data_IF_330541191620
#
_entry.id   IF_330541191620
#
_cell.length_a   1.000
_cell.length_b   1.000
_cell.length_c   1.000
_cell.angle_alpha   90.00
_cell.angle_beta   90.00
_cell.angle_gamma   90.00
#
_symmetry.space_group_name_H-M   'P 1'
#
loop_
_entity.id
_entity.type
_entity.pdbx_description
1 polymer ?
#
# COMPACT_ATOMS: atom_id res chain seq x y z
N UNK A 1 1.72 -27.11 -12.52
CA UNK A 1 0.68 -27.04 -12.69
C UNK A 1 0.54 -25.63 -12.47
N UNK A 2 -0.91 -25.85 -12.36
CA UNK A 2 -1.56 -24.07 -12.08
C UNK A 2 -1.51 -23.85 -10.31
N UNK A 3 -1.13 -24.74 -9.65
CA UNK A 3 -0.73 -24.98 -8.17
C UNK A 3 0.47 -24.25 -8.02
N UNK A 4 1.15 -24.36 -9.23
CA UNK A 4 2.93 -23.52 -9.06
C UNK A 4 2.50 -22.38 -9.85
N UNK A 5 1.81 -21.39 -10.20
CA UNK A 5 1.65 -20.01 -10.63
C UNK A 5 0.72 -19.82 -9.58
N UNK A 6 0.27 -19.83 -8.91
CA UNK A 6 -0.39 -19.44 -8.00
C UNK A 6 0.92 -19.23 -6.79
N UNK A 7 1.20 -20.11 -6.50
CA UNK A 7 2.67 -20.45 -5.55
C UNK A 7 3.92 -19.72 -5.85
N UNK A 8 4.19 -19.57 -7.96
CA UNK A 8 4.72 -18.60 -7.74
C UNK A 8 4.51 -16.78 -7.32
N UNK A 9 3.38 -16.54 -7.87
CA UNK A 9 3.08 -15.29 -7.51
C UNK A 9 3.16 -14.97 -5.68
N UNK A 10 3.14 -15.85 -4.67
CA UNK A 10 3.27 -15.99 -3.78
C UNK A 10 4.17 -15.79 -3.28
N UNK A 11 5.55 -16.27 -4.04
CA UNK A 11 6.53 -16.36 -4.22
C UNK A 11 7.94 -15.12 -4.43
N UNK A 12 6.91 -14.91 -5.80
CA UNK A 12 7.92 -13.84 -6.84
C UNK A 12 6.82 -12.24 -7.21
N UNK A 13 5.89 -12.34 -6.06
CA UNK A 13 4.99 -11.21 -6.13
C UNK A 13 5.09 -10.18 -7.37
N UNK A 14 4.42 -10.95 -8.49
CA UNK A 14 4.49 -9.71 -9.55
C UNK A 14 3.83 -8.50 -9.74
N UNK A 15 4.47 -7.67 -10.27
CA UNK A 15 3.58 -6.15 -10.18
C UNK A 15 1.79 -6.22 -11.29
N UNK A 16 2.02 -7.39 -11.99
CA UNK A 16 0.56 -7.11 -12.84
C UNK A 16 0.03 -8.82 -12.81
N UNK A 17 -0.96 -9.32 -12.55
CA UNK A 17 -1.00 -10.87 -13.24
C UNK A 17 -1.85 -10.48 -14.31
N UNK A 18 -1.52 -11.28 -16.14
CA UNK A 18 -2.30 -11.26 -17.13
C UNK A 18 -2.72 -12.77 -17.10
N UNK A 19 -4.02 -12.87 -17.32
CA UNK A 19 -4.53 -14.09 -17.20
C UNK A 19 -5.63 -14.72 -18.18
N UNK A 20 -5.80 -15.71 -18.72
CA UNK A 20 -7.20 -16.11 -19.89
C UNK A 20 -8.14 -16.85 -18.79
N UNK A 21 -9.39 -16.37 -19.60
CA UNK A 21 -10.14 -16.97 -18.83
C UNK A 21 -10.52 -18.28 -19.01
N UNK A 22 -10.25 -19.58 -19.88
CA UNK A 22 -10.02 -20.09 -20.31
C UNK A 22 -8.93 -20.85 -20.46
N UNK A 23 -8.63 -21.89 -18.74
CA UNK A 23 -7.49 -22.34 -18.69
C UNK A 23 -7.63 -24.20 -17.87
N UNK A 24 -6.52 -24.60 -18.25
CA UNK A 24 -7.16 -26.14 -17.91
C UNK A 24 -7.33 -26.73 -17.00
N UNK A 25 -7.01 -26.09 -15.20
CA UNK A 25 -6.83 -26.79 -14.17
C UNK A 25 -7.89 -25.34 -13.26
N UNK A 26 -7.45 -24.54 -13.49
CA UNK A 26 -8.32 -23.22 -12.90
C UNK A 26 -8.38 -22.28 -14.11
N UNK A 27 -10.23 -21.77 -13.72
CA UNK A 27 -10.39 -20.30 -14.68
C UNK A 27 -9.18 -19.54 -14.20
N UNK A 28 -9.94 -18.16 -15.45
CA UNK A 28 -8.95 -16.90 -14.46
C UNK A 28 -9.63 -16.47 -13.51
N UNK A 29 -11.19 -16.64 -13.78
CA UNK A 29 -11.97 -15.88 -12.51
C UNK A 29 -11.68 -16.54 -11.08
N UNK A 30 -11.07 -17.94 -11.04
CA UNK A 30 -11.22 -18.27 -10.05
C UNK A 30 -9.54 -17.97 -9.38
N UNK A 31 -8.78 -17.77 -10.45
CA UNK A 31 -7.53 -17.11 -9.93
C UNK A 31 -7.64 -16.05 -9.94
N UNK A 32 -8.37 -14.95 -10.12
CA UNK A 32 -8.77 -13.78 -9.93
C UNK A 32 -9.34 -13.23 -8.13
N UNK A 33 -10.08 -14.28 -8.28
CA UNK A 33 -10.97 -14.73 -6.98
C UNK A 33 -10.12 -15.24 -5.52
N UNK A 34 -9.15 -15.84 -6.34
CA UNK A 34 -8.08 -16.29 -4.78
C UNK A 34 -7.19 -15.14 -4.68
N UNK A 35 -6.26 -14.30 -5.80
CA UNK A 35 -5.65 -13.14 -5.81
C UNK A 35 -6.44 -12.02 -4.16
N UNK A 36 -7.65 -11.64 -5.23
CA UNK A 36 -7.54 -10.78 -4.39
C UNK A 36 -8.49 -10.86 -3.23
N UNK A 37 -8.86 -12.31 -2.58
CA UNK A 37 -8.95 -12.69 -1.36
C UNK A 37 -7.83 -13.06 -0.62
N UNK A 38 -6.63 -12.85 -1.27
CA UNK A 38 -5.50 -13.20 -0.42
C UNK A 38 -4.72 -12.05 0.17
N UNK A 39 -4.92 -11.74 1.76
CA UNK A 39 -4.07 -10.71 1.92
C UNK A 39 -3.02 -9.99 1.88
N UNK A 40 -1.46 -11.34 1.22
CA UNK A 40 -1.02 -10.92 0.85
C UNK A 40 -0.56 -10.27 -0.59
N UNK A 41 -1.79 -10.85 -1.83
CA UNK A 41 -2.12 -10.71 -3.05
C UNK A 41 -3.40 -9.66 -3.31
N UNK A 42 -3.80 -9.54 -2.66
CA UNK A 42 -5.13 -8.15 -3.05
C UNK A 42 -5.03 -7.20 -3.55
N UNK A 43 -3.69 -6.83 -3.41
CA UNK A 43 -3.22 -5.79 -3.92
C UNK A 43 -2.43 -5.45 -5.64
N UNK A 44 -2.68 -6.91 -5.53
CA UNK A 44 -1.77 -6.94 -7.62
C UNK A 44 -3.16 -7.04 -8.20
N UNK A 45 -2.73 -5.91 -9.52
CA UNK A 45 -3.88 -5.83 -10.18
C UNK A 45 -3.76 -7.13 -11.52
N UNK A 46 -5.24 -7.25 -11.95
CA UNK A 46 -5.40 -8.44 -12.15
C UNK A 46 -5.72 -8.29 -13.71
N UNK A 47 -5.48 -8.31 -15.05
CA UNK A 47 -6.30 -8.67 -16.42
C UNK A 47 -6.53 -9.49 -16.33
N UNK A 48 -7.59 -9.41 -16.79
CA UNK A 48 -8.55 -11.05 -17.34
C UNK A 48 -8.66 -10.86 -19.03
N UNK A 49 -8.03 -11.82 -19.44
CA UNK A 49 -8.20 -11.69 -21.43
C UNK A 49 -9.49 -12.86 -21.51
N UNK A 50 -10.32 -12.59 -22.57
CA UNK A 50 -11.61 -13.00 -22.79
C UNK A 50 -11.92 -13.37 -24.13
N UNK A 51 -12.31 -14.02 -24.89
CA UNK A 51 -12.76 -14.34 -25.99
C UNK A 51 -14.25 -14.06 -26.11
N UNK A 52 -15.02 -14.16 -25.34
CA UNK A 52 -16.43 -13.74 -25.12
C UNK A 52 -16.60 -12.43 -25.03
N UNK A 53 -18.03 -11.73 -25.58
CA UNK A 53 -18.09 -10.49 -25.24
C UNK A 53 -19.56 -10.46 -24.19
N UNK A 54 -20.27 -10.82 -23.87
CA UNK A 54 -21.42 -11.10 -23.17
C UNK A 54 -21.28 -9.92 -21.72
N UNK A 55 -22.00 -9.18 -21.90
CA UNK A 55 -22.22 -8.03 -20.87
C UNK A 55 -22.29 -8.89 -18.91
N UNK A 56 -22.92 -10.00 -19.35
CA UNK A 56 -22.86 -10.84 -17.92
C UNK A 56 -21.65 -11.33 -17.77
N UNK A 57 -20.85 -12.17 -18.90
CA UNK A 57 -19.80 -12.08 -18.02
C UNK A 57 -18.51 -11.09 -18.08
N UNK A 58 -18.74 -9.95 -18.09
CA UNK A 58 -18.36 -8.84 -17.83
C UNK A 58 -18.87 -8.08 -16.28
N UNK A 59 -20.05 -8.75 -15.88
CA UNK A 59 -20.56 -8.16 -14.47
C UNK A 59 -19.26 -9.52 -13.96
N UNK A 60 -19.56 -10.78 -14.05
CA UNK A 60 -19.13 -11.31 -13.15
C UNK A 60 -17.50 -11.10 -12.94
N UNK A 61 -17.03 -10.88 -13.63
CA UNK A 61 -15.61 -10.56 -13.60
C UNK A 61 -15.52 -9.53 -12.70
N UNK A 62 -15.82 -7.93 -12.98
CA UNK A 62 -15.92 -6.90 -11.62
C UNK A 62 -16.45 -7.56 -10.49
N UNK A 63 -17.28 -8.32 -10.24
CA UNK A 63 -17.80 -8.50 -8.97
C UNK A 63 -16.67 -9.58 -8.56
N UNK A 64 -15.83 -10.77 -9.59
CA UNK A 64 -14.38 -11.18 -9.05
C UNK A 64 -13.68 -10.67 -9.07
N UNK A 65 -13.54 -9.23 -9.19
CA UNK A 65 -12.61 -8.25 -8.52
C UNK A 65 -11.15 -7.67 -9.66
N UNK A 66 -11.63 -7.94 -10.72
CA UNK A 66 -10.70 -7.96 -11.85
C UNK A 66 -10.47 -6.49 -12.11
N UNK A 67 -9.50 -5.87 -12.11
CA UNK A 67 -9.14 -4.59 -12.64
C UNK A 67 -9.36 -4.30 -14.07
N UNK A 68 -9.20 -5.07 -14.84
CA UNK A 68 -9.34 -4.78 -16.29
C UNK A 68 -10.03 -6.14 -17.01
N UNK A 69 -10.64 -6.06 -17.73
CA UNK A 69 -11.34 -7.27 -18.73
C UNK A 69 -10.98 -6.62 -19.93
N UNK A 70 -9.78 -7.40 -20.94
CA UNK A 70 -9.77 -7.08 -22.20
C UNK A 70 -10.07 -8.41 -22.96
N UNK A 71 -11.20 -8.27 -24.12
CA UNK A 71 -11.75 -8.90 -25.44
C UNK A 71 -10.44 -9.17 -26.71
N UNK A 72 -10.31 -10.41 -26.53
CA UNK A 72 -9.55 -10.77 -27.42
C UNK A 72 -10.27 -10.92 -28.87
N UNK A 73 -9.85 -10.27 -30.00
CA UNK A 73 -8.69 -9.84 -30.37
C UNK A 73 -8.31 -8.72 -30.17
N UNK A 74 -6.97 -8.11 -29.33
CA UNK A 74 -6.45 -6.96 -29.09
C UNK A 74 -4.92 -6.68 -29.06
N UNK A 75 -4.95 -5.84 -29.95
CA UNK A 75 -3.89 -5.13 -30.15
C UNK A 75 -2.08 -5.10 -28.93
N UNK A 76 -1.20 -5.88 -29.21
CA UNK A 76 0.02 -5.39 -28.28
C UNK A 76 -0.17 -4.20 -27.82
N UNK A 77 -0.28 -3.35 -28.83
CA UNK A 77 -0.07 -1.67 -27.82
C UNK A 77 -1.23 -1.39 -26.79
N UNK A 78 -2.12 -1.86 -27.27
CA UNK A 78 -3.34 -1.51 -26.24
C UNK A 78 -3.19 -2.47 -24.78
N UNK A 79 -2.42 -3.49 -25.04
CA UNK A 79 -2.16 -4.30 -23.92
C UNK A 79 -1.24 -3.68 -22.67
N UNK A 80 -0.16 -3.34 -23.72
CA UNK A 80 0.78 -2.87 -23.10
C UNK A 80 0.67 -1.36 -22.08
N UNK A 81 -0.67 -0.11 -23.02
CA UNK A 81 -1.07 0.99 -22.63
C UNK A 81 -1.98 0.80 -21.26
N UNK A 82 -2.73 -0.99 -21.25
CA UNK A 82 -3.44 -0.89 -19.94
C UNK A 82 -2.31 -1.29 -18.81
N UNK A 83 -1.42 -2.04 -18.99
CA UNK A 83 -0.37 -2.46 -17.78
C UNK A 83 0.77 -1.20 -17.49
N UNK A 84 1.04 0.05 -18.08
CA UNK A 84 1.40 1.38 -17.52
C UNK A 84 0.54 2.09 -16.85
N UNK A 85 -0.68 1.91 -17.58
CA UNK A 85 -1.55 2.89 -16.43
C UNK A 85 -1.79 2.10 -15.10
N UNK A 86 -2.07 0.58 -15.01
CA UNK A 86 -2.33 -0.21 -13.70
C UNK A 86 -0.65 0.36 -12.90
N UNK A 87 0.25 0.31 -13.69
CA UNK A 87 1.65 0.34 -12.75
C UNK A 87 1.53 1.96 -12.20
N UNK A 88 1.10 2.63 -13.43
CA UNK A 88 1.27 4.15 -12.77
C UNK A 88 0.27 4.59 -11.80
N UNK A 89 -0.62 3.93 -11.90
CA UNK A 89 -1.64 4.14 -10.99
C UNK A 89 -1.31 3.48 -9.79
N UNK A 90 -0.39 2.57 -9.76
CA UNK A 90 0.01 1.95 -8.36
C UNK A 90 1.43 2.51 -7.43
N UNK A 91 1.76 3.33 -8.83
CA UNK A 91 2.75 4.09 -8.01
C UNK A 91 2.09 5.69 -7.41
N UNK A 92 1.26 6.36 -7.89
CA UNK A 92 0.61 7.16 -7.18
C UNK A 92 -0.07 6.74 -6.19
N UNK A 93 -0.72 5.34 -6.21
CA UNK A 93 -1.39 5.35 -4.74
C UNK A 93 -0.44 5.01 -3.48
N UNK A 94 1.06 4.36 -4.05
CA UNK A 94 1.92 4.52 -2.72
C UNK A 94 2.41 6.11 -2.42
N UNK A 95 2.42 6.48 -3.37
CA UNK A 95 3.08 8.16 -2.77
C UNK A 95 1.95 8.93 -2.26
N UNK A 96 0.80 8.45 -2.47
CA UNK A 96 -0.60 9.04 -1.43
C UNK A 96 -0.72 8.33 -0.22
N UNK A 97 -0.21 7.03 0.06
CA UNK A 97 -0.39 6.41 1.53
C UNK A 97 1.46 6.64 1.89
N UNK A 98 2.07 7.39 1.54
CA UNK A 98 3.01 7.47 1.87
C UNK A 98 3.06 9.14 2.41
N UNK A 99 2.06 9.54 1.66
CA UNK A 99 2.07 11.45 1.99
C UNK A 99 0.90 11.05 3.37
N UNK A 100 -0.09 10.43 2.80
CA UNK A 100 -1.58 10.26 3.84
C UNK A 100 -0.92 9.92 4.93
N UNK A 101 0.24 9.22 5.31
CA UNK A 101 0.38 9.31 6.44
C UNK A 101 0.55 10.79 7.49
N UNK A 102 0.71 12.24 6.00
CA UNK A 102 0.55 13.16 6.55
C UNK A 102 -0.64 13.50 7.47
N UNK A 103 -2.12 12.74 6.85
CA UNK A 103 -3.14 12.96 7.39
C UNK A 103 -4.32 12.03 7.74
N UNK A 104 -5.02 11.59 9.00
CA UNK A 104 -5.92 10.23 8.90
C UNK A 104 -7.30 11.43 8.21
N UNK A 105 -7.73 12.28 8.61
CA UNK A 105 -9.13 12.90 8.08
C UNK A 105 -9.44 14.33 7.02
N UNK A 106 -8.93 14.61 5.94
CA UNK A 106 -9.09 15.52 5.41
C UNK A 106 -8.71 15.87 3.99
N UNK A 107 -8.57 14.16 3.05
CA UNK A 107 -8.56 14.22 1.93
C UNK A 107 -9.60 13.45 1.02
N UNK A 108 -10.41 14.06 0.71
CA UNK A 108 -11.61 13.67 -0.38
C UNK A 108 -10.79 13.66 -1.65
N UNK A 109 -10.90 12.71 -2.30
CA UNK A 109 -9.97 12.20 -3.48
C UNK A 109 -10.51 13.06 -5.11
N UNK A 110 -9.92 14.28 -5.14
CA UNK A 110 -10.14 15.09 -6.11
C UNK A 110 -9.78 14.20 -8.16
N UNK A 111 -10.96 13.93 -8.28
CA UNK A 111 -10.61 13.29 -9.69
C UNK A 111 -9.32 12.84 -10.45
N UNK A 112 -9.89 11.42 -9.93
CA UNK A 112 -8.75 10.43 -10.47
C UNK A 112 -8.48 8.93 -9.15
N UNK A 113 -9.94 8.08 -9.44
CA UNK A 113 -10.47 7.70 -8.32
C UNK A 113 -9.08 6.01 -8.09
N UNK A 114 -8.12 6.41 -7.36
CA UNK A 114 -7.31 5.13 -7.46
C UNK A 114 -7.93 4.25 -6.34
N UNK A 115 -8.52 3.17 -7.20
CA UNK A 115 -9.16 2.46 -5.67
C UNK A 115 -8.23 1.56 -5.01
N UNK A 116 -7.84 1.89 -3.40
CA UNK A 116 -7.59 0.88 -2.36
C UNK A 116 -8.70 -0.27 -2.40
N UNK A 117 -8.32 -1.88 -2.83
CA UNK A 117 -9.54 -2.34 -2.40
C UNK A 117 -10.06 -2.42 -0.88
N UNK A 118 -11.03 -2.64 -1.02
CA UNK A 118 -11.73 -2.75 0.95
C UNK A 118 -10.94 -3.43 1.73
N UNK A 119 -10.45 -4.57 1.11
CA UNK A 119 -9.21 -4.95 1.95
C UNK A 119 -7.76 -3.86 2.61
N UNK A 120 -7.29 -3.18 1.54
CA UNK A 120 -5.70 -3.03 1.76
C UNK A 120 -6.63 -1.55 2.17
N UNK A 121 -7.36 -1.11 2.19
CA UNK A 121 -7.86 0.07 3.31
C UNK A 121 -7.94 0.08 4.52
N UNK A 122 -8.90 -1.20 5.05
CA UNK A 122 -8.92 -2.13 6.30
C UNK A 122 -7.77 -2.39 6.81
N UNK A 123 -6.84 -2.89 6.43
CA UNK A 123 -5.41 -3.30 6.20
C UNK A 123 -4.54 -2.21 6.64
N UNK A 124 -4.52 -0.99 6.15
CA UNK A 124 -4.03 0.16 6.33
C UNK A 124 -4.18 0.89 7.24
N UNK A 125 -5.74 1.09 7.92
CA UNK A 125 -6.21 1.54 8.97
C UNK A 125 -6.15 1.19 10.33
N UNK A 126 -6.04 0.00 10.10
CA UNK A 126 -5.66 -1.01 11.26
C UNK A 126 -3.90 -1.07 11.79
N UNK A 127 -3.25 -0.76 11.02
CA UNK A 127 -1.67 -0.57 10.53
C UNK A 127 -1.65 0.85 11.60
N UNK A 128 -1.85 1.64 10.41
CA UNK A 128 -1.55 3.08 11.28
C UNK A 128 -2.14 2.79 12.93
N UNK A 129 -3.69 2.72 13.45
CA UNK A 129 -4.09 2.58 14.56
C UNK A 129 -2.74 1.98 15.43
N UNK A 130 -2.59 0.56 14.89
CA UNK A 130 -1.44 0.20 15.94
C UNK A 130 0.23 1.09 16.26
N UNK A 131 -0.10 1.81 15.01
CA UNK A 131 1.24 2.52 14.71
C UNK A 131 0.91 3.90 16.11
N UNK A 132 -0.22 4.12 16.13
CA UNK A 132 -1.08 5.45 16.85
C UNK A 132 -0.72 5.15 18.39
N UNK A 133 -1.30 4.14 18.43
CA UNK A 133 -1.37 3.56 20.18
C UNK A 133 -0.12 3.00 20.40
N UNK A 134 1.33 2.99 19.75
CA UNK A 134 2.39 2.57 20.59
C UNK A 134 3.25 3.69 19.53
N UNK A 135 2.66 5.14 19.21
CA UNK A 135 3.87 6.13 18.61
C UNK A 135 5.05 6.82 19.51
N UNK A 136 4.57 6.66 20.76
CA UNK A 136 6.00 6.95 21.79
C UNK A 136 6.46 5.75 22.03
N UNK A 137 6.95 4.69 21.85
CA UNK A 137 6.95 3.40 22.20
C UNK A 137 8.53 3.63 21.25
N UNK A 138 9.80 3.61 21.55
CA UNK A 138 10.64 3.84 21.06
C UNK A 138 11.09 2.16 20.73
N UNK A 139 10.66 1.08 21.31
CA UNK A 139 11.22 -0.37 20.91
C UNK A 139 10.00 -1.41 20.76
N UNK A 140 8.76 -1.02 20.03
CA UNK A 140 7.93 -0.78 19.07
C UNK A 140 8.56 -1.83 17.62
N UNK A 141 8.27 -3.01 18.21
CA UNK A 141 9.28 -4.47 17.43
C UNK A 141 8.02 -4.48 16.28
N UNK A 142 8.83 -5.43 15.09
CA UNK A 142 7.92 -5.80 14.46
C UNK A 142 6.98 -6.97 14.88
N UNK A 143 7.14 -7.98 15.64
CA UNK A 143 6.72 -8.90 16.21
C UNK A 143 5.32 -8.66 17.18
N UNK A 144 5.79 -7.45 17.71
CA UNK A 144 4.19 -6.64 18.32
C UNK A 144 3.44 -6.23 17.50
N UNK A 145 3.54 -5.90 15.68
CA UNK A 145 3.10 -5.54 15.16
C UNK A 145 1.87 -6.90 14.11
N UNK A 146 3.21 -7.92 14.12
CA UNK A 146 2.65 -9.08 13.32
C UNK A 146 1.68 -9.76 14.67
N UNK A 147 1.86 -9.95 15.65
CA UNK A 147 0.62 -10.27 16.76
C UNK A 147 -0.60 -9.35 16.61
N UNK A 148 -0.98 -8.30 16.76
CA UNK A 148 -1.60 -7.24 16.42
C UNK A 148 -2.53 -6.98 15.13
N UNK A 149 -1.26 -7.37 14.17
CA UNK A 149 -2.38 -7.31 12.94
C UNK A 149 -2.81 -9.53 12.49
N UNK A 150 -2.56 -10.18 13.45
CA UNK A 150 -2.39 -11.22 13.68
C UNK A 150 -2.17 -12.26 11.80
N UNK A 151 -0.85 -11.46 11.60
CA UNK A 151 -0.19 -11.78 10.63
C UNK A 151 1.50 -12.63 10.60
N UNK A 152 1.86 -13.52 9.60
CA UNK A 152 3.41 -13.81 9.56
C UNK A 152 3.97 -12.91 9.18
N UNK A 153 5.35 -12.50 10.01
CA UNK A 153 6.38 -11.61 9.77
C UNK A 153 6.52 -11.01 7.90
N UNK A 154 6.74 -12.95 7.27
CA UNK A 154 6.81 -12.63 5.67
C UNK A 154 5.69 -11.95 4.94
N UNK A 155 4.26 -12.46 5.84
CA UNK A 155 2.87 -11.55 5.10
C UNK A 155 2.79 -10.21 5.27
N UNK A 156 3.42 -9.63 6.10
CA UNK A 156 3.08 -8.38 6.80
C UNK A 156 4.12 -7.44 6.11
N UNK A 157 5.17 -7.97 6.27
CA UNK A 157 6.54 -7.43 5.22
C UNK A 157 6.55 -7.31 3.72
N UNK A 158 5.51 -8.96 2.73
CA UNK A 158 5.04 -8.42 1.86
C UNK A 158 4.10 -7.45 1.76
N UNK A 159 2.56 -7.01 2.38
CA UNK A 159 1.94 -6.56 2.08
C UNK A 159 2.39 -4.82 2.21
N UNK A 160 2.79 -4.99 3.30
CA UNK A 160 3.32 -3.32 3.24
C UNK A 160 4.74 -3.08 2.48
N UNK A 161 5.24 -4.05 2.23
CA UNK A 161 6.30 -3.40 0.85
C UNK A 161 5.62 -3.39 -0.69
N UNK A 162 4.64 -4.46 -0.52
CA UNK A 162 3.85 -3.94 -2.34
C UNK A 162 2.56 -2.78 -1.72
N UNK A 163 1.89 -2.46 -1.02
CA UNK A 163 1.33 -1.02 -0.76
C UNK A 163 1.97 -0.31 -0.98
N UNK A 164 3.11 0.01 -0.14
CA UNK A 164 4.19 1.67 0.30
C UNK A 164 5.00 1.77 -0.18
N UNK A 165 5.62 0.53 -1.24
CA UNK A 165 7.16 0.30 -1.52
C UNK A 165 8.46 0.70 0.04
N UNK A 166 8.15 0.95 0.74
CA UNK A 166 9.10 0.61 1.98
C UNK A 166 8.58 -0.07 2.64
N UNK A 167 10.11 -0.71 3.85
CA UNK A 167 9.66 -1.44 4.64
C UNK A 167 8.92 -0.86 6.04
N UNK A 168 8.62 -2.03 6.95
CA UNK A 168 7.83 -1.60 7.83
C UNK A 168 7.96 -0.57 8.63
N UNK A 169 9.81 -0.36 9.36
CA UNK A 169 10.33 0.04 10.42
C UNK A 169 10.38 1.58 9.14
N UNK A 170 10.76 1.36 8.21
CA UNK A 170 10.70 3.06 7.26
C UNK A 170 9.22 3.69 7.20
N UNK A 171 7.76 2.67 7.12
CA UNK A 171 6.67 3.38 7.42
C UNK A 171 6.52 3.88 8.42
N UNK A 172 6.80 3.08 9.52
CA UNK A 172 6.57 3.43 11.07
C UNK A 172 7.68 4.87 11.02
N UNK A 173 8.90 4.94 10.68
CA UNK A 173 9.56 6.08 10.69
C UNK A 173 9.30 7.40 10.32
N UNK A 174 8.22 7.09 8.70
CA UNK A 174 7.73 8.18 7.86
C UNK A 174 6.89 8.54 8.79
N UNK A 175 5.92 7.96 9.30
CA UNK A 175 4.34 7.74 10.26
C UNK A 175 4.80 9.06 11.36
N UNK A 176 6.14 8.68 11.71
CA UNK A 176 6.13 9.58 12.97
C UNK A 176 7.03 10.74 12.84
N UNK A 177 7.33 11.28 11.75
CA UNK A 177 7.82 11.76 11.04
C UNK A 177 7.16 13.46 11.05
N UNK A 178 5.60 12.75 10.08
CA UNK A 178 4.85 13.14 9.37
C UNK A 178 3.91 13.88 10.80
N UNK A 179 3.57 13.10 11.68
CA UNK A 179 2.68 13.33 13.16
C UNK A 179 4.37 14.69 13.38
N UNK A 180 5.34 14.52 13.64
CA UNK A 180 6.26 15.50 14.47
C UNK A 180 6.01 16.89 13.01
N UNK A 181 6.05 16.90 11.71
CA UNK A 181 5.77 17.84 10.73
C UNK A 181 4.87 18.54 11.27
N UNK A 182 3.33 18.41 11.83
CA UNK A 182 2.28 18.86 12.23
C UNK A 182 2.51 19.76 13.68
N UNK A 183 3.19 18.79 14.25
CA UNK A 183 3.60 19.38 16.13
C UNK A 183 4.92 20.27 15.88
N UNK A 184 5.24 20.64 15.34
CA UNK A 184 6.92 21.17 14.25
C UNK A 184 5.49 22.74 14.06
N UNK A 185 4.66 22.81 13.42
CA UNK A 185 4.24 23.70 12.71
C UNK A 185 3.02 24.84 13.88
N UNK A 186 3.05 23.83 14.75
CA UNK A 186 1.86 23.93 15.63
C UNK A 186 2.32 24.89 16.61
N UNK A 187 3.74 24.84 16.94
CA UNK A 187 4.93 25.45 17.74
C UNK A 187 4.46 25.41 19.08
N UNK A 188 3.81 24.19 19.41
CA UNK A 188 3.00 24.07 20.81
C UNK A 188 4.28 23.55 21.85
N UNK A 189 4.91 22.54 21.20
CA UNK A 189 5.90 21.73 21.90
C UNK A 189 7.39 21.96 21.55
N UNK A 190 7.98 21.59 22.48
CA UNK A 190 9.56 21.69 22.07
C UNK A 190 10.28 20.52 21.53
N UNK A 191 11.25 20.90 20.73
CA UNK A 191 11.92 19.76 19.57
C UNK A 191 12.20 18.27 20.48
N UNK A 192 12.73 18.36 21.70
CA UNK A 192 12.46 16.82 22.85
C UNK A 192 11.28 16.47 23.05
N UNK A 193 10.65 17.44 23.43
CA UNK A 193 8.87 17.23 23.68
C UNK A 193 8.54 16.09 22.42
N UNK A 194 8.91 16.68 21.25
CA UNK A 194 7.96 16.04 20.31
C UNK A 194 8.56 14.73 19.91
N UNK A 195 10.34 14.75 20.07
CA UNK A 195 11.08 13.49 20.03
C UNK A 195 10.99 12.24 20.83
N UNK A 196 10.56 13.09 22.07
CA UNK A 196 10.10 11.69 23.25
C UNK A 196 8.55 11.39 22.96
N UNK A 197 7.55 12.44 22.94
CA UNK A 197 5.73 11.99 22.60
C UNK A 197 6.17 10.99 21.00
N UNK A 198 7.05 11.44 20.23
CA UNK A 198 6.97 10.33 19.09
C UNK A 198 7.79 9.14 19.52
N UNK A 199 8.39 8.81 19.82
CA UNK A 199 9.47 6.96 20.26
C UNK A 199 10.93 7.50 19.72
N UNK A 200 11.28 8.98 19.26
CA UNK A 200 12.72 8.73 19.47
C UNK A 200 13.63 8.69 20.52
N UNK A 201 14.66 8.10 20.18
CA UNK A 201 15.62 7.91 21.31
C UNK A 201 16.50 9.08 21.63
N UNK A 202 16.62 10.21 20.88
CA UNK A 202 17.08 11.55 21.25
C UNK A 202 16.62 12.60 20.97
N UNK A 203 16.55 13.47 20.82
CA UNK A 203 16.00 14.90 19.90
C UNK A 203 17.58 15.15 19.12
N UNK A 204 18.49 14.42 18.60
CA UNK A 204 19.26 14.60 17.50
C UNK A 204 19.05 13.47 16.65
N UNK A 205 18.96 12.06 17.36
CA UNK A 205 18.40 11.81 16.10
C UNK A 205 16.86 11.59 14.91
N UNK A 206 15.90 12.38 16.17
CA UNK A 206 15.26 12.90 15.73
C UNK A 206 15.28 14.44 14.31
N UNK A 207 16.25 15.03 15.28
CA UNK A 207 16.45 16.01 14.19
C UNK A 207 17.25 15.56 12.94
N UNK A 208 18.03 14.60 12.77
CA UNK A 208 18.54 14.08 12.38
C UNK A 208 17.66 13.51 10.73
N UNK A 209 16.97 12.34 11.37
CA UNK A 209 15.76 11.91 10.79
C UNK A 209 14.98 13.20 9.49
N UNK A 210 14.05 14.00 10.63
CA UNK A 210 13.46 14.87 10.19
C UNK A 210 14.23 15.77 8.60
N UNK A 211 15.49 16.28 9.02
CA UNK A 211 15.90 16.87 7.92
C UNK A 211 16.38 15.88 6.78
N UNK A 212 16.33 14.89 6.98
CA UNK A 212 16.61 13.45 5.59
C UNK A 212 15.24 13.64 5.08
N UNK A 213 14.04 13.57 6.02
CA UNK A 213 13.10 13.57 5.24
C UNK A 213 12.37 14.72 4.27
N UNK A 214 12.79 15.53 5.30
CA UNK A 214 12.09 17.37 4.81
C UNK A 214 12.73 18.09 3.66
N UNK A 215 14.67 17.64 4.12
CA UNK A 215 15.25 18.26 3.49
C UNK A 215 15.65 19.74 4.35
N UNK A 216 15.30 19.88 5.00
CA UNK A 216 15.36 21.01 6.35
C UNK A 216 14.92 20.65 7.56
N UNK A 217 16.51 21.19 8.97
CA UNK A 217 16.01 21.05 9.98
C UNK A 217 14.08 21.55 10.74
N UNK A 218 14.20 20.85 11.97
CA UNK A 218 12.74 21.19 12.45
C UNK A 218 12.73 22.75 12.63
N UNK A 219 13.65 23.10 12.75
CA UNK A 219 14.01 25.02 13.47
C UNK A 219 13.74 25.68 12.16
N UNK A 220 13.88 25.22 11.37
CA UNK A 220 13.82 25.77 9.61
C UNK A 220 12.64 25.88 8.84
N UNK A 221 12.06 24.33 9.40
CA UNK A 221 10.43 24.10 9.07
C UNK A 221 9.44 24.55 9.53
N UNK A 222 9.58 24.95 11.07
CA UNK A 222 9.16 25.77 11.76
C UNK A 222 8.75 27.52 11.54
N UNK A 223 9.60 27.94 10.71
CA UNK A 223 10.14 29.52 10.29
C UNK A 223 9.39 29.13 9.09
N UNK A 224 9.55 28.45 7.84
CA UNK A 224 8.86 28.47 6.61
C UNK A 224 7.10 28.24 6.65
N UNK A 225 6.96 27.59 7.73
CA UNK A 225 4.98 27.48 8.43
C UNK A 225 4.19 28.59 9.16
#
# INVERSE_FOLDING_TARGET
>A
GLGDVYKRQHDEMPDVVITDVLMSQMDGYELCHRIKNDLALSHIPVVILTAKISDQDKITGYQEGADVYMTKPFSPELLQTVVDNLLTSRKRLRDMLLSQARRPQEAEPENGEIHLSAADRTFMDKLCGIIDENISDNSLSTDTVCTAMCMSRASLFRKIKSLTGVSLNRFILIYRLNRAAEMVRSREYRFNEIADMLGFSTQSHFSYCFKQQFGMSPREYASRS
#
